data_IF_779707832852
#
_entry.id   IF_779707832852
#
_cell.length_a   1.000
_cell.length_b   1.000
_cell.length_c   1.000
_cell.angle_alpha   90.00
_cell.angle_beta   90.00
_cell.angle_gamma   90.00
#
_symmetry.space_group_name_H-M   'P 1'
#
loop_
_entity.id
_entity.type
_entity.pdbx_description
1 polymer ?
#
# COMPACT_ATOMS: atom_id res chain seq x y z
N UNK A 1 21.79 3.78 4.24
CA UNK A 1 22.41 3.50 5.44
C UNK A 1 22.04 3.01 6.34
N UNK A 2 21.11 3.91 7.31
CA UNK A 2 20.90 3.76 8.54
C UNK A 2 19.91 2.60 8.90
N UNK A 3 18.77 2.21 7.90
CA UNK A 3 17.92 1.53 7.63
C UNK A 3 18.69 0.23 7.60
N UNK A 4 19.53 -0.30 6.65
CA UNK A 4 20.54 -1.30 6.38
C UNK A 4 21.16 -1.91 7.81
N UNK A 5 21.70 -0.75 8.25
CA UNK A 5 22.38 -1.47 9.18
C UNK A 5 21.55 -1.79 10.42
N UNK A 6 20.37 -1.01 10.50
CA UNK A 6 19.36 -1.61 11.70
C UNK A 6 19.28 -3.11 11.05
N UNK A 7 18.37 -3.39 10.15
CA UNK A 7 18.10 -4.62 9.31
C UNK A 7 19.03 -5.84 9.63
N UNK A 8 20.28 -5.42 9.33
CA UNK A 8 21.64 -6.09 9.72
C UNK A 8 21.48 -6.77 11.22
N UNK A 9 21.50 -5.38 12.58
CA UNK A 9 21.27 -5.51 13.66
C UNK A 9 20.52 -6.61 14.20
N UNK A 10 19.00 -6.23 13.32
CA UNK A 10 17.80 -7.13 13.64
C UNK A 10 17.73 -8.51 13.57
N UNK A 11 18.35 -8.74 12.24
CA UNK A 11 18.69 -10.38 11.73
C UNK A 11 19.88 -11.00 12.67
N UNK A 12 20.70 -10.29 13.05
CA UNK A 12 21.75 -10.74 13.32
C UNK A 12 21.06 -11.14 15.13
N UNK A 13 20.29 -10.44 15.75
CA UNK A 13 19.58 -10.36 16.79
C UNK A 13 18.78 -11.34 16.92
N UNK A 14 17.83 -11.54 15.98
CA UNK A 14 16.82 -12.86 15.99
C UNK A 14 17.79 -14.31 15.74
N UNK A 15 18.78 -14.03 14.47
CA UNK A 15 19.27 -15.35 14.27
C UNK A 15 20.30 -15.64 15.59
N UNK A 16 20.74 -14.74 16.40
CA UNK A 16 21.50 -15.51 17.56
C UNK A 16 20.60 -15.84 18.70
N UNK A 17 19.43 -14.93 18.56
CA UNK A 17 17.83 -15.13 19.95
C UNK A 17 18.32 -14.07 20.79
N UNK A 18 19.28 -13.22 20.62
CA UNK A 18 19.08 -11.93 21.41
C UNK A 18 18.24 -10.83 21.62
N UNK A 19 16.91 -11.66 22.45
CA UNK A 19 15.73 -10.37 22.60
C UNK A 19 15.80 -9.14 22.99
N UNK A 20 17.31 -8.39 23.90
CA UNK A 20 17.62 -7.29 23.89
C UNK A 20 17.74 -6.23 22.63
N UNK A 21 18.47 -7.27 21.59
CA UNK A 21 18.33 -6.85 20.43
C UNK A 21 16.90 -6.43 19.48
N UNK A 22 16.32 -7.71 19.68
CA UNK A 22 15.22 -7.85 19.03
C UNK A 22 14.33 -6.29 19.93
N UNK A 23 13.99 -6.31 20.77
CA UNK A 23 13.20 -5.19 21.65
C UNK A 23 13.28 -3.87 21.29
N UNK A 24 14.90 -3.17 20.56
CA UNK A 24 15.28 -2.29 20.05
C UNK A 24 14.91 -2.13 18.75
N UNK A 25 15.30 -3.41 17.99
CA UNK A 25 16.16 -3.09 16.75
C UNK A 25 14.48 -3.42 15.89
N UNK A 26 13.70 -4.28 16.64
CA UNK A 26 12.12 -4.55 15.40
C UNK A 26 11.54 -3.60 15.73
N UNK A 27 11.02 -2.43 16.86
CA UNK A 27 10.12 -1.52 17.06
C UNK A 27 10.31 -0.23 16.33
N UNK A 28 12.15 -0.18 15.45
CA UNK A 28 12.54 0.58 14.83
C UNK A 28 12.33 1.01 13.36
N UNK A 29 12.06 -0.48 13.09
CA UNK A 29 12.38 -1.02 11.38
C UNK A 29 11.13 -0.01 10.79
N UNK A 30 10.15 0.13 10.78
CA UNK A 30 8.50 0.71 10.62
C UNK A 30 8.71 1.74 10.57
N UNK A 31 9.38 2.82 12.16
CA UNK A 31 9.31 4.26 12.23
C UNK A 31 10.65 4.97 11.46
N UNK A 32 11.53 4.43 11.01
CA UNK A 32 12.38 4.71 10.57
C UNK A 32 12.05 4.90 8.63
N UNK A 33 11.27 3.81 8.62
CA UNK A 33 10.57 4.06 7.11
C UNK A 33 9.57 5.00 6.63
N UNK A 34 8.92 5.03 7.73
CA UNK A 34 7.42 6.35 8.08
C UNK A 34 8.32 7.52 7.41
N UNK A 35 9.32 7.95 8.50
CA UNK A 35 10.17 8.81 8.34
C UNK A 35 10.63 8.88 7.18
N UNK A 36 11.43 8.03 6.84
CA UNK A 36 12.01 8.24 5.44
C UNK A 36 11.05 8.64 4.53
N UNK A 37 9.94 7.88 4.34
CA UNK A 37 9.03 8.38 3.38
C UNK A 37 8.06 9.60 3.67
N UNK A 38 8.17 10.21 5.01
CA UNK A 38 7.56 11.75 4.99
C UNK A 38 8.43 12.62 4.53
N UNK A 39 9.93 12.24 5.28
CA UNK A 39 11.08 13.36 4.79
C UNK A 39 11.26 13.57 2.89
N UNK A 40 10.57 12.41 1.78
CA UNK A 40 10.18 12.65 0.64
C UNK A 40 9.48 12.88 0.01
N UNK A 41 8.36 12.80 1.09
CA UNK A 41 6.28 12.84 0.37
C UNK A 41 5.71 14.14 1.45
N UNK A 42 6.39 14.54 2.51
CA UNK A 42 5.49 14.89 3.78
C UNK A 42 4.56 14.42 4.04
N UNK A 43 3.23 14.47 4.49
CA UNK A 43 1.92 14.15 4.56
C UNK A 43 1.12 13.24 3.42
N UNK A 44 1.66 13.75 2.23
CA UNK A 44 1.29 12.74 0.98
C UNK A 44 0.63 11.51 1.01
N UNK A 45 1.18 10.50 1.58
CA UNK A 45 0.89 9.78 2.06
C UNK A 45 0.62 8.52 3.47
N UNK A 46 -0.58 9.89 4.35
CA UNK A 46 -0.45 9.50 5.51
C UNK A 46 -0.95 8.33 6.14
N UNK A 47 -1.65 7.75 5.42
CA UNK A 47 -2.15 6.34 5.28
C UNK A 47 -1.63 5.24 5.64
N UNK A 48 0.02 5.31 4.37
CA UNK A 48 1.05 4.60 4.50
C UNK A 48 1.88 4.97 6.07
N UNK A 49 1.85 6.07 6.24
CA UNK A 49 2.66 6.66 7.47
C UNK A 49 1.94 6.11 8.60
N UNK A 50 0.69 5.92 8.74
CA UNK A 50 -0.26 5.52 9.86
C UNK A 50 0.03 4.48 10.35
N UNK A 51 -0.46 3.17 8.96
CA UNK A 51 -0.19 2.06 8.76
C UNK A 51 1.68 1.53 9.32
N UNK A 52 2.56 2.33 8.93
CA UNK A 52 3.52 2.21 9.71
C UNK A 52 3.97 1.80 11.27
N UNK A 53 3.17 3.03 11.55
CA UNK A 53 3.44 3.59 13.20
C UNK A 53 2.28 1.87 13.81
N UNK A 54 1.31 1.59 13.45
CA UNK A 54 0.86 0.69 13.86
C UNK A 54 1.20 -0.87 13.69
N UNK A 55 2.30 -1.09 12.76
CA UNK A 55 3.09 -1.86 11.92
C UNK A 55 3.99 -1.89 13.42
N UNK A 56 4.65 -1.10 13.92
CA UNK A 56 5.54 -0.91 15.04
C UNK A 56 4.84 -1.33 16.16
N UNK A 57 3.56 -0.77 16.61
CA UNK A 57 3.14 -1.12 17.79
C UNK A 57 3.09 -2.49 17.74
N UNK A 58 2.01 -3.27 16.83
CA UNK A 58 2.08 -4.43 16.42
C UNK A 58 3.39 -5.27 16.53
N UNK A 59 4.44 -5.27 16.21
CA UNK A 59 6.10 -5.88 16.62
C UNK A 59 6.39 -5.90 18.28
N UNK A 60 5.74 -4.38 18.58
CA UNK A 60 5.63 -4.66 19.95
C UNK A 60 5.31 -5.56 20.58
N UNK A 61 3.73 -5.40 20.44
CA UNK A 61 3.05 -6.11 20.52
C UNK A 61 2.88 -7.81 21.01
N UNK A 62 3.68 -8.42 19.49
CA UNK A 62 4.28 -9.78 19.38
C UNK A 62 5.61 -9.83 20.46
N UNK A 63 6.13 -9.05 20.46
CA UNK A 63 7.63 -9.27 21.74
C UNK A 63 7.02 -9.67 23.15
N UNK A 64 5.96 -9.37 23.47
CA UNK A 64 5.26 -9.78 24.69
C UNK A 64 4.71 -11.00 24.81
N UNK A 65 4.89 -12.03 25.59
CA UNK A 65 4.79 -13.21 25.72
C UNK A 65 3.14 -13.42 25.78
N UNK A 66 2.64 -14.16 25.35
CA UNK A 66 0.82 -14.52 25.51
C UNK A 66 -0.22 -14.34 24.24
N UNK A 67 -1.12 -14.83 24.47
CA UNK A 67 -2.19 -14.91 23.54
C UNK A 67 -3.30 -13.66 23.48
N UNK A 68 -2.89 -13.05 24.62
CA UNK A 68 -3.80 -11.57 24.55
C UNK A 68 -2.77 -10.63 23.69
N UNK A 69 -1.40 -10.72 24.10
CA UNK A 69 -0.58 -9.84 23.55
C UNK A 69 -0.24 -9.55 21.93
N UNK A 70 -0.19 -11.35 21.59
CA UNK A 70 -0.76 -11.65 20.29
C UNK A 70 -2.01 -11.44 19.65
N UNK A 71 -2.94 -11.25 20.07
CA UNK A 71 -4.18 -10.91 19.94
C UNK A 71 -4.07 -9.16 19.42
N UNK A 72 -3.11 -8.36 20.34
CA UNK A 72 -3.22 -7.36 20.12
C UNK A 72 -2.51 -6.56 19.03
N UNK A 73 -1.16 -7.47 19.29
CA UNK A 73 -0.32 -7.47 18.09
C UNK A 73 -1.33 -7.61 16.74
N UNK A 74 -2.04 -8.69 16.03
CA UNK A 74 -2.98 -8.79 15.39
C UNK A 74 -3.99 -7.79 15.03
N UNK A 75 -4.76 -7.42 16.52
CA UNK A 75 -5.15 -6.23 15.66
C UNK A 75 -4.81 -4.92 15.52
N UNK A 76 -3.56 -4.40 15.58
CA UNK A 76 -2.42 -3.58 15.27
C UNK A 76 -1.95 -3.52 13.65
N UNK A 77 -1.78 -4.80 13.67
CA UNK A 77 -1.39 -5.05 11.98
C UNK A 77 -2.61 -5.03 10.80
N UNK A 78 -3.90 -5.44 11.42
CA UNK A 78 -5.13 -5.57 11.01
C UNK A 78 -5.04 -4.06 10.51
N UNK A 79 -5.05 -3.00 11.72
CA UNK A 79 -5.38 -1.34 11.39
C UNK A 79 -4.13 -1.20 10.31
N UNK A 80 -3.19 -1.68 10.51
CA UNK A 80 -1.79 -1.57 9.54
C UNK A 80 -2.43 -2.11 7.75
N UNK A 81 -2.56 -3.02 7.91
CA UNK A 81 -3.60 -3.41 6.16
C UNK A 81 -4.59 -2.86 6.35
N UNK A 82 -5.27 -2.28 6.64
CA UNK A 82 -6.71 -1.18 6.92
C UNK A 82 -5.89 -0.04 5.90
N UNK A 83 -4.81 0.51 6.64
CA UNK A 83 -4.33 1.99 6.13
C UNK A 83 -3.89 1.30 4.64
N UNK A 84 -3.05 0.63 4.33
CA UNK A 84 -1.98 0.06 3.21
C UNK A 84 -3.38 0.14 2.49
N UNK A 85 -4.67 -0.91 1.91
CA UNK A 85 -5.15 -0.97 1.46
C UNK A 85 -6.07 0.40 1.03
N UNK A 86 -6.18 1.41 2.17
CA UNK A 86 -6.59 2.99 2.08
C UNK A 86 -5.70 3.64 0.60
N UNK A 87 -4.87 2.97 1.09
CA UNK A 87 -3.83 3.64 0.24
C UNK A 87 -3.67 3.59 -1.03
N UNK A 88 -4.06 2.30 -1.20
CA UNK A 88 -3.79 1.22 -2.92
C UNK A 88 -5.00 1.97 -3.28
N UNK A 89 -6.10 1.77 -2.60
CA UNK A 89 -7.49 2.29 -3.77
C UNK A 89 -7.46 3.43 -3.65
N UNK A 90 -7.19 4.30 -2.75
CA UNK A 90 -6.93 5.56 -2.92
C UNK A 90 -6.54 5.98 -4.64
N UNK A 91 -5.33 5.14 -4.63
CA UNK A 91 -4.01 4.89 -6.39
C UNK A 91 -4.75 4.45 -7.30
N UNK A 92 -5.91 3.63 -7.19
CA UNK A 92 -7.04 3.37 -7.95
C UNK A 92 -7.07 1.79 -8.43
N UNK A 93 -6.57 1.15 -7.57
CA UNK A 93 -6.37 -0.34 -7.27
C UNK A 93 -7.80 -1.33 -7.51
N UNK A 94 -8.78 -0.52 -7.26
CA UNK A 94 -10.24 -0.98 -7.57
C UNK A 94 -10.29 -1.35 -8.91
N UNK A 95 -10.15 -0.56 -10.03
CA UNK A 95 -10.39 -0.67 -11.19
C UNK A 95 -9.46 -1.69 -11.70
N UNK A 96 -7.86 -2.04 -10.74
CA UNK A 96 -7.39 -3.02 -11.89
C UNK A 96 -8.41 -4.22 -10.64
N UNK A 97 -8.62 -4.58 -9.83
CA UNK A 97 -9.44 -5.83 -9.11
C UNK A 97 -10.66 -6.27 -10.10
N UNK A 98 -11.02 -4.84 -10.34
CA UNK A 98 -12.61 -5.55 -11.28
C UNK A 98 -12.18 -6.07 -12.30
N UNK A 99 -11.26 -6.11 -13.03
CA UNK A 99 -10.70 -6.69 -14.27
C UNK A 99 -9.97 -8.36 -13.91
N UNK A 100 -9.74 -8.45 -12.75
CA UNK A 100 -9.34 -9.58 -12.52
C UNK A 100 -9.48 -10.84 -11.87
N UNK A 101 -11.29 -10.86 -11.84
CA UNK A 101 -12.00 -11.08 -10.48
C UNK A 101 -11.17 -12.75 -10.76
N UNK A 102 -10.75 -13.80 -11.80
CA UNK A 102 -10.61 -14.95 -11.59
C UNK A 102 -9.08 -15.01 -11.22
N UNK A 103 -8.13 -13.92 -10.79
CA UNK A 103 -7.29 -13.80 -10.07
C UNK A 103 -7.69 -13.68 -8.13
N UNK A 104 -8.60 -13.05 -8.32
CA UNK A 104 -9.69 -12.77 -7.22
C UNK A 104 -9.89 -14.02 -6.59
N UNK A 105 -9.97 -14.73 -7.36
CA UNK A 105 -11.08 -15.84 -6.47
C UNK A 105 -9.76 -16.91 -6.56
N UNK A 106 -8.86 -17.21 -7.38
CA UNK A 106 -7.79 -18.30 -6.78
C UNK A 106 -6.59 -17.72 -5.45
N UNK A 107 -6.79 -16.34 -5.25
CA UNK A 107 -6.25 -15.69 -3.85
C UNK A 107 -7.46 -15.98 -2.43
N UNK A 108 -8.62 -16.23 -3.01
CA UNK A 108 -9.38 -16.31 -2.05
C UNK A 108 -9.65 -17.63 -1.83
N UNK A 109 -9.08 -18.74 -2.44
CA UNK A 109 -9.21 -19.92 -2.47
C UNK A 109 -8.15 -20.36 -1.83
N UNK A 110 -7.14 -19.84 -1.88
CA UNK A 110 -6.14 -19.81 -1.29
C UNK A 110 -5.94 -19.35 0.49
N UNK A 111 -6.40 -18.52 -0.06
CA UNK A 111 -7.10 -18.07 1.67
C UNK A 111 -7.46 -18.46 2.20
N UNK A 112 -8.91 -19.69 1.77
CA UNK A 112 -9.94 -20.67 2.57
C UNK A 112 -9.22 -21.46 2.91
N UNK A 113 -8.63 -22.37 2.18
CA UNK A 113 -7.59 -23.67 2.15
C UNK A 113 -6.31 -22.81 3.53
N UNK A 114 -6.04 -21.62 3.65
CA UNK A 114 -5.15 -21.52 4.77
C UNK A 114 -5.54 -21.48 6.23
N UNK A 115 -6.90 -20.73 6.01
CA UNK A 115 -7.37 -20.83 6.91
C UNK A 115 -7.99 -21.95 7.57
N UNK A 116 -8.45 -22.80 6.61
CA UNK A 116 -9.28 -24.14 7.03
C UNK A 116 -8.00 -25.19 7.59
N UNK A 117 -7.43 -24.72 7.63
CA UNK A 117 -5.97 -25.26 7.59
C UNK A 117 -5.20 -25.38 9.42
N UNK A 118 -4.92 -23.66 9.36
CA UNK A 118 -4.47 -23.21 10.54
C UNK A 118 -5.49 -22.84 12.04
N UNK A 119 -6.52 -22.11 11.40
CA UNK A 119 -7.87 -21.52 12.35
C UNK A 119 -7.99 -22.99 13.66
N UNK A 120 -8.85 -23.92 13.27
CA UNK A 120 -8.76 -24.67 14.31
C UNK A 120 -7.75 -25.27 15.66
N UNK A 121 -6.36 -25.10 14.95
CA UNK A 121 -5.53 -25.20 15.62
C UNK A 121 -5.32 -24.11 17.04
N UNK A 122 -5.65 -22.69 16.40
CA UNK A 122 -5.78 -21.45 17.31
C UNK A 122 -6.70 -21.19 18.43
N UNK A 123 -8.03 -22.05 18.47
CA UNK A 123 -9.42 -21.80 18.70
C UNK A 123 -9.71 -20.86 18.00
N UNK A 124 -11.39 -20.90 18.74
CA UNK A 124 -12.11 -19.88 18.16
C UNK A 124 -12.01 -18.71 18.03
N UNK A 125 -11.76 -18.11 18.80
CA UNK A 125 -11.80 -16.27 19.14
C UNK A 125 -10.52 -16.14 18.39
N UNK A 126 -9.51 -17.07 18.70
CA UNK A 126 -8.03 -16.60 17.41
C UNK A 126 -8.04 -17.14 16.12
N UNK A 127 -8.67 -18.04 15.96
CA UNK A 127 -9.01 -18.81 14.83
C UNK A 127 -9.62 -17.91 13.59
N UNK A 128 -10.89 -16.72 14.10
CA UNK A 128 -11.37 -16.35 13.65
C UNK A 128 -10.71 -14.58 12.96
N UNK A 129 -10.08 -14.22 14.05
CA UNK A 129 -9.03 -13.01 14.23
C UNK A 129 -7.91 -13.35 13.34
N UNK A 130 -7.73 -14.58 13.24
CA UNK A 130 -6.33 -14.51 12.14
C UNK A 130 -7.21 -14.66 10.99
N UNK A 131 -8.46 -15.17 10.69
CA UNK A 131 -9.18 -15.56 9.06
C UNK A 131 -9.31 -13.79 8.35
N UNK A 132 -10.01 -13.50 9.58
CA UNK A 132 -10.25 -11.78 9.37
C UNK A 132 -8.78 -11.11 9.27
N UNK A 133 -7.34 -11.33 9.76
CA UNK A 133 -6.19 -10.30 9.39
C UNK A 133 -6.09 -11.27 7.82
N UNK A 134 -5.75 -12.31 7.48
CA UNK A 134 -5.42 -12.99 6.93
C UNK A 134 -6.02 -12.32 5.21
N UNK A 135 -7.51 -12.46 5.16
CA UNK A 135 -7.92 -11.80 4.46
C UNK A 135 -7.51 -10.31 4.15
N UNK A 136 -7.56 -9.16 5.48
CA UNK A 136 -7.06 -8.29 4.79
C UNK A 136 -5.31 -8.02 4.60
N UNK A 137 -4.64 -8.90 4.65
CA UNK A 137 -3.72 -9.08 4.47
C UNK A 137 -3.53 -9.67 2.70
N UNK A 138 -4.25 -10.40 2.77
CA UNK A 138 -4.22 -10.89 1.07
C UNK A 138 -4.76 -9.89 0.29
N UNK A 139 -5.49 -9.02 0.65
CA UNK A 139 -6.34 -7.97 -0.17
C UNK A 139 -5.19 -6.78 -0.56
N UNK A 140 -4.67 -6.54 0.69
CA UNK A 140 -3.54 -5.51 0.95
C UNK A 140 -2.64 -6.01 -0.38
N UNK A 141 -1.82 -7.38 -0.41
CA UNK A 141 -1.21 -7.85 -1.61
C UNK A 141 -1.77 -7.59 -2.91
N UNK A 142 -3.35 -7.93 -2.78
CA UNK A 142 -3.98 -8.05 -4.27
C UNK A 142 -4.07 -6.14 -4.95
N UNK A 143 -4.09 -5.58 -4.12
CA UNK A 143 -4.28 -4.23 -3.69
C UNK A 143 -2.86 -3.08 -4.70
N UNK A 144 -1.97 -4.00 -3.68
CA UNK A 144 -0.90 -3.62 -4.32
C UNK A 144 0.01 -3.01 -5.63
N UNK A 145 -0.40 -3.94 -6.41
CA UNK A 145 0.29 -4.15 -7.91
C UNK A 145 -0.42 -2.33 -8.63
N UNK A 146 -1.59 -2.39 -7.81
CA UNK A 146 -1.87 -0.46 -8.25
C UNK A 146 -0.30 0.41 -8.86
N UNK A 147 0.40 0.08 -8.06
CA UNK A 147 1.85 0.70 -7.67
C UNK A 147 3.02 -0.10 -8.57
N UNK A 148 2.82 -0.95 -9.22
CA UNK A 148 3.42 -1.49 -10.18
C UNK A 148 4.24 -2.43 -9.66
N UNK A 149 5.00 -3.62 -10.25
CA UNK A 149 5.67 -4.98 -10.16
C UNK A 149 6.53 -5.01 -8.94
N UNK A 150 7.08 -3.53 -8.25
CA UNK A 150 7.79 -3.69 -6.79
C UNK A 150 6.78 -3.60 -5.56
N UNK A 151 5.94 -3.19 -6.13
CA UNK A 151 4.53 -3.48 -5.07
C UNK A 151 4.24 -4.95 -4.83
N UNK A 152 3.46 -5.11 -5.94
CA UNK A 152 3.00 -6.39 -6.24
C UNK A 152 3.95 -7.56 -5.48
N UNK A 153 5.46 -7.55 -5.70
CA UNK A 153 6.22 -8.19 -4.94
C UNK A 153 6.66 -7.98 -3.40
N UNK A 154 6.22 -6.72 -3.11
CA UNK A 154 5.91 -6.20 -1.67
C UNK A 154 5.05 -7.10 -1.07
N UNK A 155 3.81 -7.18 -1.73
CA UNK A 155 2.52 -7.35 -0.77
C UNK A 155 2.24 -9.19 -0.95
N UNK A 156 3.62 -9.66 -1.74
CA UNK A 156 3.44 -11.42 -1.96
C UNK A 156 4.53 -12.05 -1.23
N UNK A 157 5.73 -10.82 -0.81
CA UNK A 157 6.83 -11.16 0.42
C UNK A 157 6.19 -11.20 1.64
N UNK A 158 4.99 -9.47 2.19
CA UNK A 158 4.71 -9.72 3.26
C UNK A 158 3.43 -10.84 3.42
N UNK A 159 2.82 -11.35 2.89
CA UNK A 159 2.37 -12.70 3.03
C UNK A 159 2.89 -13.80 3.79
N UNK A 160 3.89 -14.16 2.50
CA UNK A 160 4.89 -15.01 2.68
C UNK A 160 5.47 -14.84 4.78
N UNK A 161 6.00 -13.47 4.85
CA UNK A 161 6.17 -13.57 6.12
C UNK A 161 5.14 -14.07 7.17
N UNK A 162 3.96 -13.15 7.15
CA UNK A 162 2.88 -13.76 7.86
C UNK A 162 2.66 -15.10 8.30
N UNK A 163 2.72 -15.56 7.22
CA UNK A 163 2.41 -17.15 7.11
C UNK A 163 3.50 -17.79 7.94
N UNK A 164 4.49 -17.36 7.69
CA UNK A 164 5.25 -17.84 8.94
C UNK A 164 4.96 -17.51 10.53
N UNK A 165 4.65 -16.12 11.06
CA UNK A 165 4.16 -15.97 12.15
C UNK A 165 2.68 -17.04 12.52
N UNK A 166 1.79 -17.11 11.16
CA UNK A 166 0.85 -18.25 11.08
C UNK A 166 1.11 -19.50 11.80
N UNK A 167 1.98 -20.25 11.16
CA UNK A 167 2.23 -21.59 11.51
C UNK A 167 3.48 -21.74 12.53
N UNK A 168 4.11 -20.52 13.50
CA UNK A 168 4.23 -20.63 14.70
C UNK A 168 3.43 -20.15 15.50
N UNK A 169 2.08 -19.62 15.22
CA UNK A 169 1.26 -19.70 16.42
C UNK A 169 0.31 -21.32 16.05
N UNK A 170 0.43 -21.51 15.26
CA UNK A 170 -0.62 -23.11 14.85
C UNK A 170 0.48 -24.22 15.98
N UNK A 171 1.86 -23.86 16.51
CA UNK A 171 2.62 -25.08 16.90
C UNK A 171 3.45 -25.35 15.84
N UNK A 172 3.36 -24.82 14.70
CA UNK A 172 4.48 -25.60 14.03
C UNK A 172 6.05 -24.73 13.77
N UNK A 173 6.81 -25.08 14.67
CA UNK A 173 8.09 -24.63 14.16
C UNK A 173 8.97 -25.21 13.54
N UNK A 174 10.17 -24.58 13.02
CA UNK A 174 10.93 -25.24 12.48
C UNK A 174 12.46 -24.09 12.23
N UNK A 175 13.86 -24.93 12.43
CA UNK A 175 14.87 -23.85 12.76
C UNK A 175 15.01 -23.21 11.52
N UNK A 176 15.24 -21.89 12.07
CA UNK A 176 15.33 -20.69 11.30
C UNK A 176 14.46 -19.51 11.05
N UNK A 177 13.21 -20.15 11.04
CA UNK A 177 11.15 -19.97 11.15
C UNK A 177 11.71 -18.34 11.23
N UNK A 178 11.97 -17.84 12.35
CA UNK A 178 12.27 -16.92 13.15
C UNK A 178 12.83 -15.67 12.32
N UNK A 179 14.32 -15.88 12.00
CA UNK A 179 14.68 -15.53 10.67
C UNK A 179 14.39 -14.89 9.45
N UNK A 180 13.83 -16.02 8.98
CA UNK A 180 13.01 -16.30 7.62
C UNK A 180 12.15 -15.27 7.98
N UNK A 181 11.32 -15.45 8.41
CA UNK A 181 10.43 -14.52 9.00
C UNK A 181 10.53 -12.81 8.79
N UNK A 182 11.34 -12.79 9.27
CA UNK A 182 11.92 -11.81 9.72
C UNK A 182 12.87 -10.50 8.37
N UNK A 183 13.53 -12.04 7.73
CA UNK A 183 13.98 -11.02 6.82
C UNK A 183 12.95 -10.63 5.34
N UNK A 184 12.15 -11.82 5.12
CA UNK A 184 10.51 -11.81 4.42
C UNK A 184 9.89 -9.97 4.61
N UNK A 185 9.76 -9.94 6.04
CA UNK A 185 9.06 -8.93 6.63
C UNK A 185 9.93 -7.84 6.28
N UNK A 186 11.05 -6.99 6.34
CA UNK A 186 12.07 -6.32 6.53
C UNK A 186 11.87 -6.36 4.82
N UNK A 187 12.35 -7.20 3.98
CA UNK A 187 12.08 -6.91 2.53
C UNK A 187 10.34 -6.49 2.00
N UNK A 188 9.74 -6.80 2.50
CA UNK A 188 7.86 -6.19 1.71
C UNK A 188 7.83 -4.96 2.57
N UNK A 189 8.64 -4.74 3.97
CA UNK A 189 8.45 -3.41 3.72
C UNK A 189 8.93 -2.49 3.20
N UNK A 190 10.28 -2.70 3.11
CA UNK A 190 11.07 -2.00 2.28
C UNK A 190 10.77 -1.96 0.72
N UNK A 191 10.14 -2.97 -0.25
CA UNK A 191 9.54 -2.87 -1.26
C UNK A 191 8.36 -2.05 -1.63
N UNK A 192 7.58 -2.24 -0.42
CA UNK A 192 6.37 -1.50 -0.53
C UNK A 192 6.72 0.30 -0.45
N UNK A 193 6.77 0.47 0.76
CA UNK A 193 7.49 1.87 1.11
C UNK A 193 8.37 2.51 0.02
N UNK A 194 9.18 1.87 -0.16
CA UNK A 194 9.71 2.34 -1.92
C UNK A 194 9.30 2.42 -3.20
N UNK A 195 8.26 1.60 -3.99
CA UNK A 195 7.25 2.11 -4.64
C UNK A 195 6.47 2.93 -4.50
N UNK A 196 5.68 3.65 -3.38
CA UNK A 196 5.38 5.21 -3.05
C UNK A 196 6.45 5.78 -3.33
N UNK A 197 7.41 6.17 -3.30
CA UNK A 197 8.60 7.10 -3.72
C UNK A 197 8.90 7.37 -4.94
N UNK A 198 8.56 5.75 -5.58
CA UNK A 198 9.03 6.03 -7.56
C UNK A 198 7.59 6.50 -8.56
N UNK A 199 6.41 5.99 -7.77
CA UNK A 199 5.47 6.78 -7.97
C UNK A 199 4.90 7.87 -7.93
N UNK A 200 5.12 9.55 -8.64
CA UNK A 200 4.92 10.67 -9.06
C UNK A 200 3.15 10.15 -9.21
N UNK A 201 2.09 10.15 -8.06
CA UNK A 201 0.93 9.84 -8.01
C UNK A 201 0.41 11.16 -9.04
N UNK A 202 -0.08 11.04 -10.24
CA UNK A 202 -0.27 11.67 -11.46
C UNK A 202 -1.85 12.63 -10.69
N UNK A 203 -1.20 13.52 -10.31
CA UNK A 203 -1.61 14.79 -9.59
C UNK A 203 -3.02 14.55 -9.96
N UNK A 204 -4.40 14.57 -9.22
CA UNK A 204 -5.35 14.49 -9.95
C UNK A 204 -5.78 15.76 -10.92
N UNK A 205 -6.33 15.21 -12.06
CA UNK A 205 -6.10 16.51 -13.30
C UNK A 205 -6.84 17.21 -12.42
N UNK A 206 -6.48 18.74 -12.91
CA UNK A 206 -6.97 19.85 -12.55
C UNK A 206 -8.23 19.78 -14.01
N UNK A 207 -9.17 19.82 -13.40
CA UNK A 207 -10.28 20.25 -14.43
C UNK A 207 -9.39 21.63 -15.36
N UNK A 208 -9.28 21.10 -16.56
CA UNK A 208 -9.22 22.19 -17.55
C UNK A 208 -10.07 22.90 -17.50
N UNK A 209 -10.11 24.37 -16.87
CA UNK A 209 -11.06 25.30 -17.23
C UNK A 209 -11.07 25.31 -18.76
N UNK A 210 -11.75 24.35 -19.40
CA UNK A 210 -12.65 25.07 -20.92
C UNK A 210 -13.31 25.87 -20.72
N UNK A 211 -12.27 26.83 -21.23
CA UNK A 211 -12.82 28.48 -21.45
C UNK A 211 -14.18 28.09 -22.41
N UNK A 212 -15.07 28.42 -21.52
CA UNK A 212 -16.79 28.38 -22.92
C UNK A 212 -16.31 28.93 -24.42
N UNK A 213 -16.25 28.30 -25.48
CA UNK A 213 -16.30 29.20 -26.62
C UNK A 213 -16.97 30.09 -26.94
N UNK A 214 -16.20 31.28 -27.47
CA UNK A 214 -17.29 32.71 -26.97
C UNK A 214 -18.57 32.79 -28.55
N UNK A 215 -19.48 32.42 -27.83
CA UNK A 215 -20.64 32.73 -28.79
C UNK A 215 -21.33 34.28 -28.47
N UNK A 216 -20.97 34.85 -29.44
CA UNK A 216 -21.31 36.18 -29.36
C UNK A 216 -21.30 36.76 -31.07
N UNK A 217 -21.92 37.17 -31.47
CA UNK A 217 -21.83 37.66 -33.08
C UNK A 217 -22.46 37.23 -34.47
N UNK A 218 -24.04 37.00 -34.28
CA UNK A 218 -25.07 37.14 -35.30
C UNK A 218 -25.54 38.52 -35.31
N UNK A 219 -25.18 38.81 -36.36
CA UNK A 219 -25.72 40.03 -37.13
C UNK A 219 -25.62 40.19 -38.23
N UNK A 220 -26.75 39.47 -39.16
CA UNK A 220 -27.06 40.35 -40.63
C UNK A 220 -27.21 41.47 -40.56
N UNK A 221 -27.23 42.77 -41.34
CA UNK A 221 -27.96 43.15 -42.30
C UNK A 221 -27.17 43.69 -43.46
N UNK A 222 -27.44 43.96 -44.45
CA UNK A 222 -26.54 44.71 -45.70
C UNK A 222 -27.03 46.02 -45.68
N UNK A 223 -25.98 47.21 -46.01
CA UNK A 223 -26.64 48.41 -46.26
C UNK A 223 -25.86 48.79 -47.50
N UNK A 224 -26.75 48.95 -48.52
CA UNK A 224 -26.35 49.64 -49.97
C UNK A 224 -26.05 50.78 -49.51
N UNK A 225 -26.07 51.40 -50.74
CA UNK A 225 -25.44 52.96 -51.31
C UNK A 225 -23.87 53.60 -50.18
N UNK A 226 -23.09 54.60 -50.89
CA UNK A 226 -23.12 55.08 -52.18
C UNK A 226 -21.73 55.59 -52.17
N UNK A 227 -20.77 55.66 -52.42
CA UNK A 227 -19.18 56.07 -53.02
C UNK A 227 -19.50 56.07 -54.60
N UNK A 228 -19.82 57.11 -55.21
CA UNK A 228 -19.04 57.65 -56.23
C UNK A 228 -17.63 58.40 -55.82
N UNK A 229 -16.81 57.58 -56.61
CA UNK A 229 -16.03 58.97 -57.54
C UNK A 229 -15.67 58.17 -58.46
N UNK A 230 -15.08 57.92 -60.08
CA UNK A 230 -14.55 57.82 -60.91
C UNK A 230 -14.54 59.13 -62.18
N UNK A 231 -13.49 59.39 -62.75
CA UNK A 231 -12.83 60.42 -63.17
C UNK A 231 -13.32 61.06 -64.23
N UNK A 232 -13.03 62.23 -64.99
CA UNK A 232 -13.84 62.64 -66.37
C UNK A 232 -13.19 62.48 -67.66
N UNK A 233 -13.47 61.81 -68.79
CA UNK A 233 -12.93 62.14 -69.65
C UNK A 233 -13.54 61.42 -71.06
N UNK A 234 -14.29 61.30 -72.21
CA UNK A 234 -14.63 62.43 -72.98
C UNK A 234 -15.59 62.11 -73.86
N UNK A 235 -16.30 63.30 -74.87
CA UNK A 235 -16.67 63.37 -75.87
C UNK A 235 -16.77 61.69 -76.76
N UNK A 236 -18.41 61.48 -77.42
CA UNK A 236 -18.69 62.04 -78.71
C UNK A 236 -20.59 61.13 -78.70
#
# INVERSE_FOLDING_TARGET
>A
MVFAVLCVVELIGVATGRHAVEWVAKPLLAPLLAAHLWRLTGTRHAYVLTGLLLAAAGDIALLIPGTPAFGTGLALFLGAQLCWITAFLRAGALGHLRTRRAVCAAYLAVWAAAVAALAPTLGPALGSAVAIYALALLTMALTARVLGPKALWGGLVFVASDSLIGLGAAGLDFPGRSTLCMTTYIAALALLVTAFTTHPTRAMAQPQHKEPPAAFGRGLSPSVGADGFEPPTSCL
#
